data_IF_749967383602
#
_entry.id   IF_749967383602
#
_cell.length_a   1.000
_cell.length_b   1.000
_cell.length_c   1.000
_cell.angle_alpha   90.00
_cell.angle_beta   90.00
_cell.angle_gamma   90.00
#
_symmetry.space_group_name_H-M   'P 1'
#
loop_
_entity.id
_entity.type
_entity.pdbx_description
1 polymer ?
#
# COMPACT_ATOMS: atom_id res chain seq x y z
N UNK A 1 8.79 -56.08 24.23
CA UNK A 1 7.61 -55.41 23.78
C UNK A 1 7.71 -54.09 23.89
N UNK A 2 7.73 -53.46 23.04
CA UNK A 2 7.99 -51.96 22.67
C UNK A 2 6.92 -51.43 22.96
N UNK A 3 6.87 -50.07 23.77
CA UNK A 3 5.77 -49.18 24.18
C UNK A 3 5.88 -48.24 22.95
N UNK A 4 4.99 -47.91 22.37
CA UNK A 4 4.40 -46.96 21.66
C UNK A 4 3.92 -45.70 22.36
N UNK A 5 4.86 -45.10 22.98
CA UNK A 5 4.45 -43.79 23.97
C UNK A 5 3.50 -42.67 22.58
N UNK A 6 2.60 -42.71 22.55
CA UNK A 6 1.80 -41.48 22.29
C UNK A 6 1.22 -40.63 23.06
N UNK A 7 2.06 -39.85 21.67
CA UNK A 7 2.18 -38.18 22.68
C UNK A 7 0.72 -37.85 23.13
N UNK A 8 0.42 -37.11 23.95
CA UNK A 8 -0.52 -36.57 24.88
C UNK A 8 -1.39 -35.58 24.23
N UNK A 9 -2.62 -35.95 23.69
CA UNK A 9 -3.88 -35.22 23.11
C UNK A 9 -3.39 -34.10 22.68
N UNK A 10 -3.40 -32.90 23.93
CA UNK A 10 -2.94 -31.51 23.95
C UNK A 10 -1.44 -31.22 22.98
N UNK A 11 -0.74 -32.10 22.78
CA UNK A 11 0.63 -32.17 21.76
C UNK A 11 -0.10 -31.99 20.26
N UNK A 12 -1.16 -32.84 20.18
CA UNK A 12 -1.98 -33.00 18.70
C UNK A 12 -2.55 -31.61 18.15
N UNK A 13 -3.53 -31.31 19.14
CA UNK A 13 -4.12 -30.22 18.91
C UNK A 13 -3.87 -28.91 18.67
N UNK A 14 -2.00 -28.77 19.20
CA UNK A 14 -1.37 -27.66 19.06
C UNK A 14 -0.69 -27.71 17.65
N UNK A 15 -0.51 -28.91 17.51
CA UNK A 15 0.03 -29.20 15.89
C UNK A 15 -0.95 -28.87 14.92
N UNK A 16 -2.11 -29.66 14.94
CA UNK A 16 -3.07 -28.82 14.19
C UNK A 16 -2.96 -27.74 13.96
N UNK A 17 -3.04 -26.93 15.45
CA UNK A 17 -3.75 -25.27 15.45
C UNK A 17 -2.61 -24.60 14.56
N UNK A 18 -1.39 -24.95 14.91
CA UNK A 18 -0.50 -24.27 13.98
C UNK A 18 -0.54 -24.46 12.83
N UNK A 19 -0.55 -25.92 11.85
CA UNK A 19 -0.43 -25.94 10.56
C UNK A 19 -1.85 -25.44 10.05
N UNK A 20 -3.20 -25.19 10.55
CA UNK A 20 -4.31 -24.60 10.32
C UNK A 20 -3.57 -23.03 10.16
N UNK A 21 -2.85 -22.48 11.14
CA UNK A 21 -2.53 -21.02 10.82
C UNK A 21 -1.58 -20.79 9.89
N UNK A 22 -1.14 -21.63 9.84
CA UNK A 22 0.03 -21.64 8.58
C UNK A 22 -0.55 -21.76 7.13
N UNK A 23 -1.58 -22.61 6.92
CA UNK A 23 -2.21 -22.51 5.61
C UNK A 23 -3.11 -21.35 5.71
N UNK A 24 -3.47 -20.86 6.56
CA UNK A 24 -4.24 -19.59 6.44
C UNK A 24 -2.86 -18.46 5.97
N UNK A 25 -2.22 -18.11 6.74
CA UNK A 25 -1.28 -17.03 6.38
C UNK A 25 -0.39 -17.62 5.06
N UNK A 26 -0.24 -18.83 4.65
CA UNK A 26 -0.03 -19.10 3.01
C UNK A 26 -0.55 -18.36 2.02
N UNK A 27 -2.23 -18.75 2.31
CA UNK A 27 -3.13 -18.40 1.63
C UNK A 27 -3.51 -16.63 1.55
N UNK A 28 -2.93 -15.71 2.81
CA UNK A 28 -3.12 -14.66 2.56
C UNK A 28 -1.63 -14.00 2.32
N UNK A 29 -0.65 -14.86 1.93
CA UNK A 29 0.18 -14.57 1.51
C UNK A 29 0.68 -14.52 0.05
N UNK A 30 -0.23 -15.56 -0.78
CA UNK A 30 -0.48 -15.76 -2.31
C UNK A 30 -1.21 -14.65 -2.62
N UNK A 31 -1.97 -14.23 -1.89
CA UNK A 31 -3.18 -12.86 -2.32
C UNK A 31 -2.30 -11.66 -2.83
N UNK A 32 -1.64 -11.62 -1.48
CA UNK A 32 -0.12 -10.57 -1.72
C UNK A 32 0.44 -10.33 -2.67
N UNK A 33 1.15 -11.79 -3.24
CA UNK A 33 1.68 -11.73 -4.45
C UNK A 33 1.04 -11.51 -5.39
N UNK A 34 -0.45 -12.12 -5.56
CA UNK A 34 -1.66 -12.14 -6.62
C UNK A 34 -1.74 -10.61 -7.07
N UNK A 35 -1.60 -9.67 -6.07
CA UNK A 35 -2.40 -8.23 -6.39
C UNK A 35 -1.45 -7.00 -7.09
N UNK A 36 -1.88 -6.78 -8.06
CA UNK A 36 -1.03 -5.73 -8.77
C UNK A 36 -0.37 -4.94 -7.96
N UNK A 37 -0.98 -4.26 -7.21
CA UNK A 37 -0.81 -2.46 -6.31
C UNK A 37 -1.11 -2.32 -4.99
N UNK A 38 -0.46 -1.95 -4.49
CA UNK A 38 -0.49 -1.55 -3.16
C UNK A 38 -1.70 -1.13 -2.12
N UNK A 39 -2.41 -0.51 -3.09
CA UNK A 39 -3.64 0.10 -2.80
C UNK A 39 -4.94 -1.18 -2.85
N UNK A 40 -4.84 -1.93 -3.81
CA UNK A 40 -5.90 -3.52 -3.60
C UNK A 40 -4.62 -4.60 -2.40
N UNK A 41 -3.32 -4.66 -2.34
CA UNK A 41 -3.38 -5.42 -1.19
C UNK A 41 -4.05 -4.59 0.14
N UNK A 42 -4.09 -3.33 0.48
CA UNK A 42 -4.55 -2.69 1.17
C UNK A 42 -6.21 -3.08 1.29
N UNK A 43 -6.65 -2.91 0.52
CA UNK A 43 -7.93 -3.35 0.24
C UNK A 43 -8.79 -4.82 0.92
N UNK A 44 -8.08 -5.54 -0.08
CA UNK A 44 -8.80 -6.66 -0.24
C UNK A 44 -8.10 -7.77 0.60
N UNK A 45 -6.80 -7.66 1.19
CA UNK A 45 -6.27 -8.40 1.94
C UNK A 45 -6.57 -8.43 3.51
N UNK A 46 -6.89 -6.86 3.90
CA UNK A 46 -7.24 -6.63 4.91
C UNK A 46 -8.46 -7.62 5.96
N UNK A 47 -9.16 -7.63 4.79
CA UNK A 47 -10.46 -9.02 5.86
C UNK A 47 -9.56 -10.19 5.94
N UNK A 48 -8.84 -10.76 5.18
CA UNK A 48 -7.98 -11.85 5.46
C UNK A 48 -6.97 -11.67 6.55
N UNK A 49 -6.18 -10.83 6.57
CA UNK A 49 -5.38 -10.83 7.60
C UNK A 49 -6.12 -10.31 9.06
N UNK A 50 -7.42 -9.44 9.19
CA UNK A 50 -7.88 -9.96 10.38
C UNK A 50 -8.62 -11.25 10.95
N UNK A 51 -8.89 -12.01 9.36
CA UNK A 51 -9.49 -13.22 10.05
C UNK A 51 -8.39 -14.17 10.39
N UNK A 52 -7.21 -14.01 9.57
CA UNK A 52 -5.87 -14.87 9.90
C UNK A 52 -6.20 -14.88 11.71
N UNK A 53 -5.55 -13.53 12.23
CA UNK A 53 -5.59 -13.28 13.37
C UNK A 53 -6.21 -13.45 14.54
N UNK A 54 -7.65 -13.57 13.99
CA UNK A 54 -8.78 -13.22 14.67
C UNK A 54 -8.81 -11.75 15.38
N UNK A 55 -8.63 -10.72 14.71
CA UNK A 55 -8.54 -9.51 15.11
C UNK A 55 -9.81 -8.71 14.74
N UNK A 56 -9.87 -7.69 15.38
CA UNK A 56 -11.17 -6.90 15.26
C UNK A 56 -10.64 -6.02 14.27
N UNK A 57 -9.59 -5.26 13.78
CA UNK A 57 -9.30 -4.26 13.71
C UNK A 57 -7.68 -4.32 12.70
N UNK A 58 -6.96 -3.68 11.99
CA UNK A 58 -6.40 -3.45 11.35
C UNK A 58 -5.90 -2.16 10.42
N UNK A 59 -4.67 -1.46 10.92
CA UNK A 59 -4.24 -0.64 10.14
C UNK A 59 -2.41 -0.73 9.65
N UNK A 60 -2.31 -0.49 8.62
CA UNK A 60 -1.03 -0.08 7.63
C UNK A 60 -0.73 0.67 7.78
N UNK A 61 0.54 1.24 7.99
CA UNK A 61 1.35 2.67 7.39
C UNK A 61 2.28 2.39 6.38
N UNK A 62 2.59 3.11 5.75
CA UNK A 62 3.85 3.41 4.96
C UNK A 62 4.52 4.58 5.81
N UNK A 63 6.15 4.47 5.02
CA UNK A 63 6.90 5.29 5.80
C UNK A 63 6.49 6.50 4.70
N UNK A 64 6.58 7.92 5.29
CA UNK A 64 6.16 8.94 5.04
C UNK A 64 7.50 9.62 4.12
N UNK A 65 7.12 10.46 2.90
CA UNK A 65 8.59 11.28 2.01
C UNK A 65 9.26 11.59 2.95
N UNK A 66 9.12 12.18 3.94
CA UNK A 66 10.34 13.19 5.24
C UNK A 66 10.82 11.93 5.53
N UNK A 67 10.62 10.57 5.80
CA UNK A 67 11.38 9.49 6.38
C UNK A 67 11.02 9.81 8.09
N UNK A 68 10.37 11.11 8.55
CA UNK A 68 10.34 11.10 9.69
C UNK A 68 8.74 10.25 10.72
N UNK A 69 7.82 9.73 10.00
CA UNK A 69 6.42 9.39 10.45
C UNK A 69 5.97 8.49 9.57
N UNK A 70 5.40 7.80 9.95
CA UNK A 70 4.20 6.81 9.42
C UNK A 70 2.74 7.20 9.10
N UNK A 71 2.68 7.00 7.87
CA UNK A 71 1.06 7.54 7.40
C UNK A 71 0.26 6.25 6.73
N UNK A 72 -0.94 6.28 7.60
CA UNK A 72 -1.70 4.90 7.40
C UNK A 72 -2.10 5.23 6.34
N UNK A 73 -2.59 4.16 5.16
CA UNK A 73 -2.67 3.48 4.62
C UNK A 73 -4.21 3.06 4.07
N UNK A 74 -4.41 2.06 5.25
CA UNK A 74 -5.67 1.29 5.59
C UNK A 74 -5.56 1.21 6.87
N UNK A 75 -7.30 1.41 7.22
CA UNK A 75 -8.19 1.55 8.24
C UNK A 75 -9.19 0.75 8.47
N UNK A 76 -9.47 -0.64 8.87
CA UNK A 76 -10.32 -1.18 8.96
C UNK A 76 -11.62 -0.92 10.17
N UNK A 77 -12.87 -0.71 10.02
CA UNK A 77 -13.91 0.06 10.49
C UNK A 77 -13.71 1.23 10.88
N UNK A 78 -12.70 2.24 10.22
CA UNK A 78 -13.10 3.65 10.56
C UNK A 78 -12.96 4.65 9.18
N UNK A 79 -13.92 4.39 8.54
CA UNK A 79 -14.31 5.30 7.27
C UNK A 79 -14.46 6.48 6.73
N UNK A 80 -14.12 7.73 8.27
CA UNK A 80 -14.49 8.85 7.89
C UNK A 80 -12.83 9.29 8.54
N UNK A 81 -11.99 8.72 9.11
CA UNK A 81 -10.66 9.90 9.33
C UNK A 81 -9.54 9.68 8.06
N UNK A 82 -9.52 11.27 7.99
CA UNK A 82 -8.14 11.44 7.34
C UNK A 82 -6.70 10.31 8.18
N UNK A 83 -6.02 10.48 6.80
CA UNK A 83 -4.56 10.11 7.34
C UNK A 83 -4.01 9.54 8.28
N UNK A 84 -3.96 8.81 9.16
CA UNK A 84 -3.15 8.79 10.15
C UNK A 84 -1.80 9.44 10.31
N UNK A 85 -1.20 10.36 10.76
CA UNK A 85 0.19 10.84 10.52
C UNK A 85 1.02 10.77 12.14
N UNK A 86 1.63 9.59 12.15
CA UNK A 86 2.27 9.69 13.27
C UNK A 86 3.97 9.64 13.27
N UNK A 87 4.84 9.95 14.09
CA UNK A 87 5.83 10.61 14.02
C UNK A 87 7.05 9.30 14.03
N UNK A 88 8.05 8.96 13.83
CA UNK A 88 8.86 7.98 13.99
C UNK A 88 9.45 7.96 15.34
N UNK A 89 8.90 7.71 16.69
CA UNK A 89 9.40 8.17 18.09
C UNK A 89 8.96 7.21 19.27
N UNK A 90 9.59 7.32 20.05
CA UNK A 90 9.61 6.32 21.33
C UNK A 90 7.91 7.04 21.79
N UNK A 91 6.97 7.80 21.31
CA UNK A 91 5.67 8.30 21.89
C UNK A 91 4.65 7.52 21.51
N UNK A 92 4.76 7.03 20.78
CA UNK A 92 3.33 6.43 20.23
C UNK A 92 3.90 4.82 19.70
N UNK A 93 2.91 3.24 20.32
CA UNK A 93 3.72 2.39 19.78
C UNK A 93 3.72 1.99 18.60
N UNK A 94 3.04 2.54 17.69
CA UNK A 94 3.16 2.08 16.13
C UNK A 94 4.55 3.10 15.90
N UNK A 95 5.16 4.16 16.02
CA UNK A 95 5.86 5.21 16.07
C UNK A 95 7.15 4.35 16.48
N UNK A 96 6.99 3.88 17.81
CA UNK A 96 8.25 3.29 18.25
C UNK A 96 8.73 1.91 17.85
N UNK A 97 7.75 0.88 17.76
CA UNK A 97 7.71 -0.35 16.62
C UNK A 97 8.66 0.20 15.22
N UNK A 98 8.37 1.36 14.54
CA UNK A 98 9.10 1.78 13.15
C UNK A 98 10.44 2.13 13.93
N UNK A 99 10.64 3.12 14.89
CA UNK A 99 11.84 3.31 15.36
C UNK A 99 13.22 2.39 16.03
N UNK A 100 12.49 1.13 16.91
CA UNK A 100 13.10 0.52 17.46
C UNK A 100 13.26 -1.01 16.34
N UNK A 101 12.34 -0.93 15.17
CA UNK A 101 12.36 -1.91 14.06
C UNK A 101 12.18 -3.76 14.68
N UNK A 102 11.28 -3.29 16.16
CA UNK A 102 10.65 -4.54 16.61
C UNK A 102 9.69 -4.88 16.72
N UNK A 103 9.13 -6.13 16.54
CA UNK A 103 8.05 -6.71 17.12
C UNK A 103 7.16 -6.30 18.50
N UNK A 104 6.02 -5.66 19.07
CA UNK A 104 5.43 -5.22 19.87
C UNK A 104 4.11 -5.87 20.32
N UNK A 105 4.22 -6.74 21.32
CA UNK A 105 3.04 -6.95 21.65
C UNK A 105 2.53 -6.39 22.97
N UNK A 106 1.17 -6.09 22.98
CA UNK A 106 0.50 -5.27 24.08
C UNK A 106 -0.43 -6.10 24.39
N UNK A 107 -0.72 -6.30 25.79
CA UNK A 107 -1.95 -6.80 26.33
C UNK A 107 -2.70 -6.27 26.84
N UNK A 108 -2.59 -4.98 27.26
CA UNK A 108 -3.63 -3.68 27.28
C UNK A 108 -2.65 -2.40 27.13
N UNK A 109 -3.55 -1.83 25.94
CA UNK A 109 -2.77 -0.71 25.92
C UNK A 109 -3.17 0.85 26.86
N UNK A 110 -3.95 0.05 27.86
CA UNK A 110 -4.19 1.16 28.57
C UNK A 110 -3.56 0.74 29.73
N UNK A 111 -2.68 -0.21 30.17
CA UNK A 111 -1.45 -0.76 31.46
C UNK A 111 -0.76 0.47 31.44
N UNK A 112 -0.49 0.91 31.69
CA UNK A 112 1.05 2.23 31.55
C UNK A 112 2.19 1.59 32.05
N UNK A 113 2.24 0.86 33.09
CA UNK A 113 3.18 -0.08 33.57
C UNK A 113 3.63 -1.14 32.79
N UNK A 114 2.94 -2.29 32.00
CA UNK A 114 3.05 -2.69 30.61
C UNK A 114 4.14 -1.38 29.52
N UNK A 115 3.27 -0.44 29.34
CA UNK A 115 3.92 -0.03 28.26
C UNK A 115 5.23 0.36 28.30
N UNK A 116 5.30 1.13 30.05
CA UNK A 116 6.64 1.43 30.55
C UNK A 116 7.62 0.58 30.64
N UNK A 117 7.30 -0.88 30.52
CA UNK A 117 8.36 -1.66 30.89
C UNK A 117 8.59 -2.23 29.70
N UNK A 118 8.46 -1.78 28.30
CA UNK A 118 8.97 -1.53 27.08
C UNK A 118 9.35 -0.40 26.80
N UNK A 119 9.06 0.65 26.83
CA UNK A 119 10.08 1.76 26.83
C UNK A 119 9.67 3.03 27.45
N UNK A 120 10.46 3.19 28.50
CA UNK A 120 9.89 4.88 29.12
C UNK A 120 8.83 5.57 29.09
N UNK A 121 8.84 6.52 27.56
CA UNK A 121 8.62 7.08 27.00
C UNK A 121 7.28 6.55 26.30
N UNK A 122 6.94 5.47 25.98
CA UNK A 122 5.80 4.88 25.24
C UNK A 122 4.82 5.39 26.07
N UNK A 123 3.45 5.77 25.03
CA UNK A 123 2.07 6.03 25.34
C UNK A 123 1.38 5.72 24.32
N UNK A 124 -0.07 5.40 25.03
CA UNK A 124 -1.46 4.79 23.80
C UNK A 124 -2.18 5.84 23.72
N UNK A 125 -2.03 6.31 22.43
CA UNK A 125 -2.60 7.90 22.22
C UNK A 125 -3.92 7.56 21.69
N UNK A 126 -4.82 7.82 23.12
CA UNK A 126 -6.38 7.68 23.08
C UNK A 126 -7.05 8.29 22.26
N UNK A 127 -7.09 9.17 21.65
CA UNK A 127 -7.81 10.01 21.03
C UNK A 127 -8.50 9.49 19.47
N UNK A 128 -7.73 8.54 19.68
CA UNK A 128 -8.99 7.62 18.26
C UNK A 128 -10.17 7.23 18.90
N UNK A 129 -9.77 6.16 20.24
CA UNK A 129 -10.57 5.78 21.34
C UNK A 129 -11.91 6.46 21.86
N UNK A 130 -11.44 7.65 21.92
CA UNK A 130 -12.47 8.79 22.83
C UNK A 130 -13.21 9.54 21.15
N UNK A 131 -13.04 9.79 19.88
CA UNK A 131 -13.54 10.19 19.07
C UNK A 131 -14.72 9.04 18.47
N UNK A 132 -14.11 8.07 18.58
CA UNK A 132 -15.09 6.74 17.75
C UNK A 132 -15.51 6.14 19.08
N UNK A 133 -15.34 6.16 20.20
CA UNK A 133 -16.32 5.15 21.52
C UNK A 133 -15.63 3.88 21.45
N UNK A 134 -14.66 3.31 20.11
CA UNK A 134 -13.93 2.32 20.43
C UNK A 134 -13.03 1.88 21.42
N UNK A 135 -12.75 1.27 21.78
CA UNK A 135 -12.17 0.54 22.95
C UNK A 135 -10.85 -0.31 22.84
N UNK A 136 -9.74 0.15 22.55
CA UNK A 136 -8.42 -0.48 21.74
C UNK A 136 -7.34 -0.89 23.05
N UNK A 137 -7.60 -2.28 23.28
CA UNK A 137 -7.52 -3.10 24.57
C UNK A 137 -6.09 -4.08 23.71
N UNK A 138 -5.84 -5.18 23.05
CA UNK A 138 -4.33 -5.10 22.63
C UNK A 138 -4.11 -5.01 21.34
N UNK A 139 -2.66 -4.38 21.28
CA UNK A 139 -2.21 -4.22 20.29
C UNK A 139 -0.69 -5.35 19.99
N UNK A 140 -0.77 -5.78 18.47
CA UNK A 140 0.02 -6.28 18.17
C UNK A 140 1.21 -5.73 16.64
N UNK A 141 1.96 -5.48 16.66
CA UNK A 141 2.78 -4.38 16.24
C UNK A 141 4.00 -4.54 15.21
N UNK A 142 4.11 -4.41 14.38
CA UNK A 142 5.24 -5.43 13.61
C UNK A 142 5.83 -4.49 12.70
N UNK A 143 6.88 -3.88 12.61
CA UNK A 143 7.43 -3.56 11.77
C UNK A 143 7.67 -4.21 10.40
N UNK A 144 7.31 -3.37 8.90
CA UNK A 144 7.93 -3.63 7.66
C UNK A 144 9.29 -3.29 7.34
N UNK A 145 10.06 -4.25 7.20
CA UNK A 145 11.76 -3.97 6.80
C UNK A 145 11.88 -4.99 5.75
N UNK A 146 12.54 -4.00 4.61
CA UNK A 146 13.40 -4.44 3.76
C UNK A 146 14.06 -5.50 4.47
N UNK A 147 14.68 -6.81 4.20
CA UNK A 147 15.57 -7.81 4.37
C UNK A 147 16.85 -7.35 3.76
N UNK A 148 17.07 -6.83 2.71
CA UNK A 148 18.18 -6.74 2.31
C UNK A 148 18.95 -5.50 2.90
N UNK A 149 18.46 -4.15 2.55
CA UNK A 149 19.14 -2.69 2.95
C UNK A 149 18.38 -2.18 4.95
N UNK A 150 17.67 -3.38 5.53
CA UNK A 150 17.36 -2.84 6.58
C UNK A 150 16.39 -1.64 6.29
N UNK A 151 15.84 -1.44 5.70
CA UNK A 151 15.64 0.23 5.27
C UNK A 151 14.20 -0.47 5.83
N UNK A 152 13.14 0.46 6.89
CA UNK A 152 12.05 0.61 6.90
C UNK A 152 11.19 1.01 6.25
N UNK A 153 10.01 0.21 5.67
CA UNK A 153 9.02 0.53 4.56
C UNK A 153 7.34 1.04 5.23
N UNK A 154 6.92 0.42 6.68
CA UNK A 154 6.37 0.50 7.19
C UNK A 154 5.71 0.04 8.35
N UNK A 155 4.48 -0.24 8.65
CA UNK A 155 4.17 -0.52 10.06
C UNK A 155 2.93 -1.36 9.93
N UNK A 156 2.76 -2.67 9.90
CA UNK A 156 1.65 -3.49 10.87
C UNK A 156 1.25 -3.56 11.98
N UNK A 157 -0.16 -3.14 11.78
CA UNK A 157 -0.81 -2.75 13.27
C UNK A 157 -2.41 -3.61 13.57
N UNK A 158 -2.08 -4.93 14.15
CA UNK A 158 -3.11 -5.64 14.52
C UNK A 158 -3.89 -5.44 15.77
N UNK A 159 -5.22 -5.30 15.58
CA UNK A 159 -6.40 -4.60 17.24
C UNK A 159 -6.77 -5.67 17.25
N UNK A 160 -7.15 -6.00 18.90
CA UNK A 160 -7.96 -6.47 19.59
C UNK A 160 -8.18 -7.90 19.16
N UNK A 161 -7.96 -8.55 19.57
CA UNK A 161 -8.37 -10.23 19.41
C UNK A 161 -9.77 -10.44 19.60
N UNK A 162 -10.72 -11.23 18.85
CA UNK A 162 -11.82 -11.46 19.19
C UNK A 162 -12.68 -11.93 20.13
N UNK A 163 -11.28 -13.10 20.47
CA UNK A 163 -11.76 -14.01 21.56
C UNK A 163 -11.41 -13.39 22.88
N UNK A 164 -11.16 -11.80 23.25
CA UNK A 164 -10.68 -10.70 24.05
C UNK A 164 -9.35 -11.42 24.86
N UNK A 165 -8.53 -12.41 23.93
CA UNK A 165 -7.03 -12.90 25.10
C UNK A 165 -6.31 -11.95 24.07
N UNK A 166 -5.07 -11.61 24.91
CA UNK A 166 -3.68 -11.39 23.89
C UNK A 166 -3.45 -12.12 22.93
N UNK A 167 -2.50 -11.53 22.19
CA UNK A 167 -1.91 -12.53 21.16
C UNK A 167 -0.87 -13.14 21.21
N UNK A 168 -0.93 -14.52 20.90
CA UNK A 168 0.08 -15.42 21.58
C UNK A 168 1.20 -15.54 20.86
N UNK A 169 2.18 -16.49 21.14
CA UNK A 169 3.59 -16.56 20.24
C UNK A 169 3.40 -16.91 18.55
N UNK A 170 2.50 -17.75 18.06
CA UNK A 170 1.92 -18.19 16.72
C UNK A 170 1.44 -16.84 16.16
N UNK A 171 0.73 -15.60 16.65
CA UNK A 171 0.37 -14.68 15.81
C UNK A 171 1.63 -13.68 16.21
N UNK A 172 2.40 -13.66 17.32
CA UNK A 172 4.10 -12.82 17.20
C UNK A 172 4.49 -13.34 15.82
N UNK A 173 4.98 -15.07 15.36
CA UNK A 173 5.61 -15.54 14.68
C UNK A 173 4.68 -15.28 12.81
N UNK A 174 3.68 -15.54 13.18
CA UNK A 174 2.92 -14.88 12.06
C UNK A 174 2.88 -13.79 11.58
N UNK A 175 2.98 -12.41 12.41
CA UNK A 175 2.81 -11.20 11.74
C UNK A 175 4.67 -10.77 11.63
N UNK A 176 5.35 -11.56 11.96
CA UNK A 176 6.62 -11.13 11.52
C UNK A 176 7.08 -11.52 10.25
N UNK A 177 6.39 -12.98 9.39
CA UNK A 177 6.65 -13.47 8.74
C UNK A 177 5.56 -12.79 7.39
N UNK A 178 4.50 -12.34 7.93
CA UNK A 178 3.31 -11.64 7.34
C UNK A 178 3.90 -9.90 6.60
N UNK A 179 4.94 -9.22 7.60
CA UNK A 179 5.62 -7.95 7.34
C UNK A 179 6.64 -8.49 6.77
N UNK A 180 7.75 -9.50 6.43
CA UNK A 180 8.67 -9.79 5.35
C UNK A 180 8.00 -10.13 3.81
N UNK A 181 6.87 -10.29 3.57
CA UNK A 181 6.21 -10.45 2.42
C UNK A 181 5.03 -9.34 1.78
N UNK A 182 5.10 -8.62 3.21
CA UNK A 182 4.17 -7.28 2.86
C UNK A 182 5.65 -6.15 2.39
N UNK A 183 6.84 -6.32 2.95
CA UNK A 183 7.89 -5.49 2.55
C UNK A 183 8.47 -5.91 1.29
N UNK A 184 9.11 -7.23 1.03
CA UNK A 184 8.93 -7.65 -0.66
C UNK A 184 7.94 -6.91 -1.54
N UNK A 185 6.48 -7.21 -0.89
CA UNK A 185 5.70 -6.58 -2.17
C UNK A 185 5.47 -4.98 -2.09
N UNK A 186 5.60 -4.43 -1.20
CA UNK A 186 5.84 -3.29 -1.09
C UNK A 186 7.07 -2.27 -2.24
N UNK A 187 8.08 -3.17 -1.79
CA UNK A 187 9.76 -2.97 -2.53
C UNK A 187 9.02 -2.88 -4.08
N UNK A 188 8.52 -3.87 -4.35
CA UNK A 188 8.33 -4.50 -5.71
C UNK A 188 7.49 -3.79 -6.27
N UNK A 189 6.19 -2.93 -5.85
CA UNK A 189 5.40 -1.96 -6.62
C UNK A 189 5.63 -0.51 -6.30
N UNK A 190 7.04 -0.33 -5.21
CA UNK A 190 7.55 1.23 -5.20
C UNK A 190 8.61 1.40 -6.02
N UNK A 191 9.01 0.23 -6.93
CA UNK A 191 10.02 0.48 -8.01
C UNK A 191 8.89 1.29 -8.63
N UNK A 192 9.46 2.72 -9.39
CA UNK A 192 8.67 3.33 -10.60
C UNK A 192 8.44 2.02 -11.38
N UNK A 193 6.93 1.73 -12.15
CA UNK A 193 6.82 0.72 -13.40
C UNK A 193 7.73 1.54 -13.88
N UNK A 194 8.30 1.31 -14.83
CA UNK A 194 8.80 1.36 -16.14
C UNK A 194 8.11 1.70 -16.77
N UNK A 195 7.12 2.89 -17.39
CA UNK A 195 5.71 2.83 -18.14
C UNK A 195 6.07 2.14 -19.24
N UNK A 196 5.02 1.33 -19.17
CA UNK A 196 4.89 0.34 -20.23
C UNK A 196 3.40 0.83 -21.35
N UNK A 197 3.10 2.14 -21.27
CA UNK A 197 2.88 2.80 -21.72
C UNK A 197 3.16 4.32 -22.06
N UNK A 198 2.81 5.17 -23.00
CA UNK A 198 2.83 6.32 -23.14
C UNK A 198 2.27 7.12 -22.13
N UNK A 199 1.08 6.66 -21.16
CA UNK A 199 0.24 6.88 -20.25
C UNK A 199 0.54 7.30 -19.16
N UNK A 200 1.04 6.07 -18.73
CA UNK A 200 1.63 5.51 -17.64
C UNK A 200 1.84 7.02 -16.57
N UNK A 201 2.66 7.88 -17.57
CA UNK A 201 3.01 9.06 -16.52
C UNK A 201 1.62 10.09 -15.81
N UNK A 202 0.15 9.73 -16.86
CA UNK A 202 -0.35 10.26 -15.76
C UNK A 202 -1.05 9.81 -14.62
N UNK A 203 -1.01 8.71 -14.52
CA UNK A 203 -1.02 7.87 -13.16
C UNK A 203 -0.13 8.25 -12.29
N UNK A 204 1.13 8.37 -12.89
CA UNK A 204 2.19 8.43 -12.26
C UNK A 204 2.32 9.60 -11.17
N UNK A 205 1.65 10.86 -11.88
CA UNK A 205 1.98 12.31 -11.73
C UNK A 205 0.61 12.63 -11.14
N UNK A 206 -0.41 11.45 -10.55
CA UNK A 206 -1.67 11.77 -10.20
C UNK A 206 -2.57 12.49 -10.85
N UNK A 207 -2.60 12.84 -12.02
CA UNK A 207 -3.45 13.35 -12.85
C UNK A 207 -4.73 12.64 -13.15
N UNK A 208 -4.50 11.50 -13.04
CA UNK A 208 -5.90 10.18 -13.26
C UNK A 208 -5.53 8.90 -12.32
N UNK A 209 -6.44 8.55 -11.37
CA UNK A 209 -6.12 7.40 -11.01
C UNK A 209 -6.12 6.25 -12.09
N UNK A 210 -5.13 4.94 -11.83
CA UNK A 210 -5.40 3.76 -12.37
C UNK A 210 -6.85 3.16 -13.35
N UNK A 211 -8.12 3.51 -12.35
CA UNK A 211 -9.30 3.08 -12.59
C UNK A 211 -10.21 3.91 -13.79
N UNK A 212 -9.51 5.21 -13.12
CA UNK A 212 -10.24 6.04 -14.35
C UNK A 212 -9.44 6.23 -15.82
N UNK A 213 -8.12 5.87 -15.98
CA UNK A 213 -7.75 5.48 -16.70
C UNK A 213 -8.10 4.15 -17.99
N UNK A 214 -8.44 3.04 -16.92
CA UNK A 214 -9.24 2.03 -18.01
C UNK A 214 -10.35 2.18 -17.87
N UNK A 215 -11.13 3.00 -17.40
CA UNK A 215 -12.43 3.24 -17.53
C UNK A 215 -12.22 4.18 -19.72
N UNK A 216 -11.73 5.20 -19.19
CA UNK A 216 -11.16 6.00 -20.58
C UNK A 216 -11.11 4.78 -21.78
N UNK A 217 -10.03 4.12 -21.17
CA UNK A 217 -9.63 3.46 -22.57
C UNK A 217 -10.62 1.98 -23.06
N UNK A 218 -11.80 1.71 -21.97
CA UNK A 218 -12.52 0.95 -22.47
C UNK A 218 -13.84 1.55 -23.62
N UNK A 219 -14.04 3.05 -23.13
CA UNK A 219 -14.61 4.05 -23.50
C UNK A 219 -14.35 4.26 -25.02
N UNK A 220 -13.02 4.18 -25.24
CA UNK A 220 -12.59 4.63 -26.58
C UNK A 220 -12.42 3.52 -27.32
N UNK A 221 -12.30 2.35 -26.51
CA UNK A 221 -12.86 0.98 -27.89
C UNK A 221 -13.99 0.63 -27.63
N UNK A 222 -14.59 1.32 -27.04
CA UNK A 222 -16.41 1.30 -27.41
C UNK A 222 -16.95 1.90 -28.61
N UNK A 223 -16.21 3.75 -28.58
CA UNK A 223 -16.70 4.80 -29.00
C UNK A 223 -15.37 4.44 -30.79
N UNK A 224 -14.78 3.88 -30.68
CA UNK A 224 -13.69 3.72 -32.15
C UNK A 224 -13.16 5.02 -32.33
N UNK A 225 -12.61 5.82 -31.22
CA UNK A 225 -12.06 6.99 -30.91
C UNK A 225 -11.36 7.29 -30.39
N UNK A 226 -9.80 8.22 -30.40
CA UNK A 226 -8.55 8.17 -29.68
C UNK A 226 -8.70 8.21 -28.14
N UNK A 227 -7.86 7.25 -27.48
CA UNK A 227 -7.87 7.97 -26.18
C UNK A 227 -7.71 8.98 -25.62
N UNK A 228 -6.94 10.12 -26.67
CA UNK A 228 -6.64 11.08 -25.79
C UNK A 228 -7.51 12.10 -26.22
N UNK A 229 -8.43 11.84 -27.26
CA UNK A 229 -9.90 12.60 -27.08
C UNK A 229 -11.08 11.88 -26.18
N UNK A 230 -10.76 10.73 -25.44
CA UNK A 230 -11.79 10.66 -24.28
C UNK A 230 -11.17 11.30 -23.05
N UNK A 231 -9.67 11.22 -22.53
CA UNK A 231 -9.23 12.21 -21.98
C UNK A 231 -9.37 12.95 -22.04
N UNK A 232 -9.63 13.95 -22.38
CA UNK A 232 -9.77 15.11 -23.20
C UNK A 232 -11.04 15.56 -22.50
N UNK A 233 -11.95 15.26 -23.42
CA UNK A 233 -13.76 15.30 -23.63
C UNK A 233 -14.53 14.93 -22.60
N UNK A 234 -13.95 13.76 -21.84
CA UNK A 234 -14.56 12.86 -20.21
C UNK A 234 -14.15 13.11 -19.34
N UNK A 235 -12.83 13.21 -19.10
CA UNK A 235 -12.17 12.94 -17.83
C UNK A 235 -11.18 14.44 -17.82
N UNK A 236 -11.51 15.01 -18.73
CA UNK A 236 -11.63 17.04 -18.69
C UNK A 236 -9.83 16.44 -18.23
N UNK A 237 -8.81 15.99 -18.82
CA UNK A 237 -7.43 16.22 -18.55
C UNK A 237 -6.75 16.79 -19.68
N UNK A 238 -5.98 18.13 -18.81
CA UNK A 238 -5.68 19.51 -19.74
C UNK A 238 -4.52 18.77 -20.93
N UNK A 239 -4.70 19.23 -21.88
CA UNK A 239 -3.54 19.12 -22.89
C UNK A 239 -2.28 18.61 -22.62
N UNK A 240 -1.87 20.18 -22.00
CA UNK A 240 -0.37 20.36 -21.61
C UNK A 240 -0.11 19.14 -20.67
N UNK A 241 -1.10 18.44 -20.03
CA UNK A 241 -1.05 17.01 -18.78
C UNK A 241 -0.30 16.24 -19.53
N UNK A 242 -1.16 15.71 -20.61
CA UNK A 242 -1.09 14.83 -21.67
C UNK A 242 0.55 14.91 -22.24
N UNK A 243 0.57 15.59 -22.86
CA UNK A 243 1.90 16.62 -23.44
C UNK A 243 3.15 16.43 -22.85
N UNK A 244 2.99 16.60 -21.28
CA UNK A 244 3.87 16.18 -20.38
C UNK A 244 4.20 14.38 -20.02
N UNK A 245 3.67 14.11 -20.38
CA UNK A 245 3.01 12.36 -20.06
C UNK A 245 4.06 12.23 -21.44
N UNK A 246 3.70 12.32 -22.89
CA UNK A 246 4.19 11.68 -23.82
C UNK A 246 5.71 12.43 -23.31
N UNK A 247 6.07 13.70 -23.39
CA UNK A 247 7.54 13.83 -22.81
C UNK A 247 8.34 13.03 -22.28
N UNK A 248 8.07 13.07 -21.45
CA UNK A 248 8.66 11.82 -20.36
C UNK A 248 8.83 10.40 -20.77
N UNK A 249 7.84 10.24 -21.65
CA UNK A 249 7.73 8.23 -22.21
C UNK A 249 9.03 8.78 -22.88
N UNK A 250 8.83 9.46 -24.10
CA UNK A 250 9.48 9.29 -24.89
C UNK A 250 10.90 10.47 -24.96
N UNK A 251 11.34 11.02 -23.94
CA UNK A 251 12.56 11.50 -23.64
C UNK A 251 12.68 12.65 -24.08
N UNK A 252 11.52 13.09 -24.62
CA UNK A 252 11.52 14.87 -25.63
C UNK A 252 10.72 15.63 -25.04
N UNK A 253 11.51 17.19 -24.91
CA UNK A 253 10.65 18.30 -24.23
C UNK A 253 9.20 18.52 -24.72
N UNK A 254 8.31 18.42 -24.30
CA UNK A 254 6.89 18.88 -24.08
C UNK A 254 7.34 20.52 -24.98
N UNK A 255 6.39 20.93 -26.27
CA UNK A 255 6.34 22.28 -26.39
C UNK A 255 4.49 22.68 -26.83
N UNK A 256 4.12 23.30 -26.20
CA UNK A 256 2.70 23.51 -25.83
C UNK A 256 2.26 24.85 -27.47
N UNK A 257 1.48 24.14 -28.07
CA UNK A 257 1.43 24.84 -29.73
C UNK A 257 0.86 26.32 -28.98
N UNK A 258 1.72 27.32 -30.15
CA UNK A 258 1.29 28.71 -29.93
C UNK A 258 0.86 28.81 -31.57
N UNK A 259 0.06 29.49 -31.80
CA UNK A 259 -0.66 30.28 -32.48
C UNK A 259 0.31 31.28 -33.24
N UNK A 260 1.65 32.47 -32.69
CA UNK A 260 1.98 33.72 -32.84
C UNK A 260 3.97 32.37 -33.61
N UNK A 261 3.88 31.52 -33.55
CA UNK A 261 5.26 30.92 -34.13
C UNK A 261 5.33 30.89 -34.91
N UNK A 262 6.46 31.72 -35.44
CA UNK A 262 7.12 31.66 -36.78
C UNK A 262 7.60 30.20 -36.97
N UNK A 263 6.66 30.02 -38.34
CA UNK A 263 6.59 28.67 -39.08
C UNK A 263 8.32 28.60 -39.63
N UNK A 264 9.08 28.05 -39.81
CA UNK A 264 10.24 28.18 -40.48
C UNK A 264 9.96 27.23 -41.69
N UNK A 265 9.88 27.89 -42.84
CA UNK A 265 9.25 26.91 -44.19
C UNK A 265 10.11 26.37 -44.36
N UNK A 266 11.70 26.02 -44.11
CA UNK A 266 12.13 25.35 -44.63
C UNK A 266 12.37 24.32 -43.92
N UNK A 267 11.93 23.93 -42.86
CA UNK A 267 11.13 22.46 -42.24
C UNK A 267 9.99 21.89 -42.84
N UNK A 268 8.64 22.48 -43.83
CA UNK A 268 7.99 22.25 -44.24
C UNK A 268 8.60 21.48 -46.09
N UNK A 269 9.55 22.39 -46.30
CA UNK A 269 10.17 21.98 -47.70
C UNK A 269 10.12 20.70 -48.42
N UNK A 270 9.78 19.54 -47.65
CA UNK A 270 9.96 18.35 -47.94
C UNK A 270 9.30 17.61 -47.88
N UNK A 271 7.88 18.29 -46.85
CA UNK A 271 6.89 17.13 -46.17
C UNK A 271 5.48 17.42 -47.36
N UNK A 272 5.13 16.31 -47.67
CA UNK A 272 3.69 16.00 -48.01
C UNK A 272 2.89 16.62 -48.09
N UNK A 273 1.99 17.49 -48.15
CA UNK A 273 0.31 17.51 -47.44
C UNK A 273 0.00 16.22 -47.03
N UNK A 274 -0.26 16.04 -47.56
CA UNK A 274 -1.32 15.08 -47.65
C UNK A 274 -0.38 13.70 -46.65
N UNK A 275 0.94 13.51 -46.15
CA UNK A 275 1.33 13.03 -44.89
C UNK A 275 1.16 13.89 -43.85
N UNK A 276 1.46 15.00 -43.77
CA UNK A 276 1.21 15.52 -42.49
C UNK A 276 -0.41 15.57 -42.18
N UNK A 277 -1.60 15.79 -43.26
CA UNK A 277 -2.73 15.83 -43.03
C UNK A 277 -2.74 14.03 -42.43
N UNK A 278 -2.47 12.81 -42.86
CA UNK A 278 -2.85 12.02 -42.69
C UNK A 278 -2.40 11.37 -41.26
N UNK A 279 -1.32 11.57 -40.68
CA UNK A 279 -0.24 11.91 -39.62
C UNK A 279 -0.98 12.66 -38.88
N UNK A 280 -1.93 13.65 -38.76
CA UNK A 280 -1.78 14.60 -37.73
C UNK A 280 -0.92 15.52 -36.96
N UNK A 281 0.55 15.75 -37.56
CA UNK A 281 1.29 16.19 -36.77
C UNK A 281 2.18 17.25 -37.89
N UNK A 282 2.26 18.06 -37.34
CA UNK A 282 3.54 19.83 -37.90
C UNK A 282 4.48 19.88 -37.30
N UNK A 283 5.86 19.75 -38.23
CA UNK A 283 7.19 20.65 -37.55
C UNK A 283 6.92 21.87 -36.79
#
# INVERSE_FOLDING_TARGET
MSAVLHPPAAAHSDVAARLAFQKQLQAVTNKIHATNNIDEIMLEVSADICALFNADRLTIYSVGEDKQAIVSKVKTGLNSFKDLKLPIAEHSIAGYAALSKKTINIKDCYDEGELRAINANLRFLQEVDKRTGYRTKQQLVAPIVDGGSNELIGVIQIINNKAGVPFGALAEEGVSELSQTLAIAFKQRQKPQLAKTKYDYLIADAVLSSGEFELAARQARKKAIDIEQVLTEEFQVKIPAIGQALSKFFGVPYEPYKSDRVKHAELLKNLKREYVEGNLWVP
#
